data_IF_259699943367
#
_entry.id   IF_259699943367
#
_cell.length_a   1.000
_cell.length_b   1.000
_cell.length_c   1.000
_cell.angle_alpha   90.00
_cell.angle_beta   90.00
_cell.angle_gamma   90.00
#
_symmetry.space_group_name_H-M   'P 1'
#
loop_
_entity.id
_entity.type
_entity.pdbx_description
1 polymer ?
#
# COMPACT_ATOMS: atom_id res chain seq x y z
N UNK A 1 39.78 0.33 17.46
CA UNK A 1 39.23 0.48 18.81
C UNK A 1 37.97 -0.01 18.45
N UNK A 2 37.16 -1.64 19.53
CA UNK A 2 36.04 -1.67 19.38
C UNK A 2 35.22 -0.47 20.32
N UNK A 3 34.32 -0.55 20.31
CA UNK A 3 32.73 -0.14 21.15
C UNK A 3 32.56 -0.60 22.26
N UNK A 4 33.10 -0.53 22.67
CA UNK A 4 32.35 -1.56 23.95
C UNK A 4 30.34 -1.25 24.62
N UNK A 5 29.85 -2.44 24.93
CA UNK A 5 28.57 -2.64 24.70
C UNK A 5 28.21 -1.85 25.77
N UNK A 6 28.47 -1.11 26.65
CA UNK A 6 28.26 -0.17 27.86
C UNK A 6 28.63 1.08 27.43
N UNK A 7 29.53 1.79 25.99
CA UNK A 7 29.13 3.27 25.71
C UNK A 7 28.20 3.17 24.49
N UNK A 8 27.20 1.76 24.33
CA UNK A 8 26.09 2.20 23.35
C UNK A 8 25.02 3.29 23.75
N UNK A 9 24.76 4.13 22.75
CA UNK A 9 23.71 5.17 23.27
C UNK A 9 22.68 4.56 22.67
N UNK A 10 21.08 4.43 23.22
CA UNK A 10 20.17 4.15 22.64
C UNK A 10 19.56 5.27 22.66
N UNK A 11 18.34 5.67 21.54
CA UNK A 11 17.58 6.40 21.40
C UNK A 11 16.29 6.45 22.26
N UNK A 12 16.09 7.65 23.56
CA UNK A 12 15.59 7.57 24.34
C UNK A 12 14.10 7.23 23.57
N UNK A 13 12.85 6.98 24.15
CA UNK A 13 11.64 6.76 23.55
C UNK A 13 10.89 8.52 24.33
N UNK A 14 10.84 9.24 22.97
CA UNK A 14 10.59 10.82 23.34
C UNK A 14 8.56 10.90 22.52
N UNK A 15 8.30 11.44 23.76
CA UNK A 15 6.59 11.81 23.14
C UNK A 15 6.29 12.61 21.51
N UNK A 16 5.49 11.42 21.07
CA UNK A 16 5.11 12.33 19.58
C UNK A 16 4.52 13.40 19.56
N UNK A 17 5.31 15.13 18.96
CA UNK A 17 4.23 16.58 19.11
C UNK A 17 3.28 15.95 17.92
N UNK A 18 2.11 16.72 18.90
CA UNK A 18 0.64 16.30 17.76
C UNK A 18 0.74 16.71 16.39
N UNK A 19 1.65 17.95 16.04
CA UNK A 19 1.81 18.10 14.32
C UNK A 19 2.36 17.00 13.59
N UNK A 20 3.05 16.04 14.33
CA UNK A 20 3.72 14.69 13.41
C UNK A 20 2.82 13.21 13.88
N UNK A 21 1.56 13.51 14.63
CA UNK A 21 0.97 12.28 14.79
C UNK A 21 0.14 12.12 13.51
N UNK A 22 -0.02 11.06 13.66
CA UNK A 22 -0.66 10.65 12.32
C UNK A 22 -2.28 10.19 12.40
N UNK A 23 -3.40 11.35 11.62
CA UNK A 23 -4.35 11.56 11.30
C UNK A 23 -5.14 10.84 10.21
N UNK A 24 -6.03 10.05 11.10
CA UNK A 24 -7.08 9.34 10.58
C UNK A 24 -8.38 10.04 10.39
N UNK A 25 -9.03 10.06 9.18
CA UNK A 25 -10.52 10.50 9.15
C UNK A 25 -11.32 9.41 8.73
N UNK A 26 -11.96 8.43 9.38
CA UNK A 26 -13.34 7.37 8.90
C UNK A 26 -14.27 8.11 8.46
N UNK A 27 -14.93 7.69 6.93
CA UNK A 27 -16.06 8.00 6.19
C UNK A 27 -17.21 8.09 7.77
N UNK A 28 -18.06 9.02 7.45
CA UNK A 28 -19.70 8.30 8.38
C UNK A 28 -20.08 7.66 8.04
N UNK A 29 -20.24 6.79 7.29
CA UNK A 29 -20.67 5.71 6.93
C UNK A 29 -20.21 4.89 5.58
N UNK A 30 -19.14 3.94 6.30
CA UNK A 30 -18.55 2.71 5.30
C UNK A 30 -19.52 1.80 4.55
N UNK A 31 -20.39 1.96 4.56
CA UNK A 31 -21.09 1.01 4.05
C UNK A 31 -22.15 1.51 2.79
N UNK A 32 -22.22 3.32 2.60
CA UNK A 32 -22.63 3.74 1.62
C UNK A 32 -22.49 3.90 0.74
N UNK A 33 -23.31 3.27 -0.31
CA UNK A 33 -22.47 3.96 -2.13
C UNK A 33 -22.78 1.87 -2.17
N UNK A 34 -22.47 0.57 -1.44
CA UNK A 34 -22.65 -0.59 -1.71
C UNK A 34 -23.20 -1.27 -2.58
N UNK A 35 -23.22 -1.85 -3.62
CA UNK A 35 -23.89 -2.91 -4.11
C UNK A 35 -24.79 -3.52 -3.72
N UNK A 36 -25.97 -4.01 -3.74
CA UNK A 36 -26.47 -5.22 -2.99
C UNK A 36 -26.16 -6.30 -3.78
N UNK A 37 -25.74 -7.34 -3.00
CA UNK A 37 -25.43 -8.85 -3.38
C UNK A 37 -26.33 -9.53 -4.51
N UNK A 38 -25.83 -10.06 -5.70
CA UNK A 38 -26.87 -10.60 -6.57
C UNK A 38 -27.45 -12.06 -6.18
N UNK A 39 -28.64 -12.28 -5.87
CA UNK A 39 -29.05 -13.57 -5.27
C UNK A 39 -28.48 -14.92 -6.45
N UNK A 40 -28.42 -14.33 -7.95
CA UNK A 40 -27.71 -15.36 -9.02
C UNK A 40 -26.64 -14.75 -9.58
N UNK A 41 -25.98 -14.88 -9.12
CA UNK A 41 -24.26 -14.06 -9.79
C UNK A 41 -24.61 -14.93 -11.14
N UNK A 42 -23.90 -13.67 -12.40
CA UNK A 42 -24.07 -13.89 -13.45
C UNK A 42 -22.44 -14.66 -13.94
N UNK A 43 -22.47 -15.41 -14.88
CA UNK A 43 -21.00 -15.82 -15.46
C UNK A 43 -20.18 -15.08 -14.65
N UNK A 44 -18.77 -15.42 -14.91
CA UNK A 44 -17.37 -15.10 -14.96
C UNK A 44 -17.26 -14.13 -16.20
N UNK A 45 -17.13 -13.21 -16.32
CA UNK A 45 -16.94 -12.10 -17.35
C UNK A 45 -15.32 -11.34 -17.43
N UNK A 46 -14.03 -11.52 -17.84
CA UNK A 46 -13.13 -10.50 -17.93
C UNK A 46 -13.39 -9.52 -17.64
N UNK A 47 -12.78 -8.46 -16.61
CA UNK A 47 -12.38 -7.16 -16.39
C UNK A 47 -11.34 -6.33 -17.16
N UNK A 48 -11.55 -4.67 -16.88
CA UNK A 48 -10.13 -4.45 -17.28
C UNK A 48 -9.01 -4.89 -16.46
N UNK A 49 -8.84 -5.05 -15.10
CA UNK A 49 -7.80 -5.67 -14.32
C UNK A 49 -8.45 -6.82 -13.82
N UNK A 50 -9.37 -7.43 -13.77
CA UNK A 50 -9.47 -8.72 -13.25
C UNK A 50 -9.60 -9.55 -14.37
N UNK A 51 -8.94 -10.41 -15.03
CA UNK A 51 -8.23 -11.17 -16.10
C UNK A 51 -8.65 -12.44 -15.80
N UNK A 52 -9.04 -13.12 -16.86
CA UNK A 52 -9.05 -14.85 -16.41
C UNK A 52 -7.53 -15.12 -15.79
N UNK A 53 -6.40 -14.76 -16.00
CA UNK A 53 -5.21 -15.27 -15.53
C UNK A 53 -5.49 -14.75 -14.42
N UNK A 54 -5.53 -13.87 -14.12
CA UNK A 54 -5.82 -13.38 -12.17
C UNK A 54 -6.81 -14.19 -11.85
N UNK A 55 -7.62 -14.53 -12.18
CA UNK A 55 -8.64 -15.32 -11.56
C UNK A 55 -8.34 -16.85 -11.14
N UNK A 56 -7.79 -17.24 -12.17
CA UNK A 56 -7.02 -18.67 -12.30
C UNK A 56 -5.43 -18.36 -11.15
N UNK A 57 -4.82 -17.54 -11.25
CA UNK A 57 -3.65 -17.60 -10.31
C UNK A 57 -4.17 -16.83 -9.00
N UNK A 58 -5.57 -16.30 -8.67
CA UNK A 58 -5.77 -16.11 -7.31
C UNK A 58 -6.12 -17.40 -6.65
N UNK A 59 -6.60 -18.30 -6.99
CA UNK A 59 -6.98 -19.81 -6.69
C UNK A 59 -7.96 -19.61 -5.17
N UNK A 60 -9.14 -18.81 -5.99
CA UNK A 60 -10.61 -18.50 -4.69
C UNK A 60 -10.76 -19.54 -4.44
N UNK A 61 -10.72 -21.01 -4.46
CA UNK A 61 -11.30 -21.88 -3.33
C UNK A 61 -9.85 -23.41 -3.79
N UNK A 62 -8.50 -23.02 -2.88
CA UNK A 62 -8.11 -23.96 -3.05
C UNK A 62 -7.99 -25.25 -2.35
N UNK A 63 -9.22 -25.26 -1.38
CA UNK A 63 -9.54 -26.42 -0.59
C UNK A 63 -11.13 -27.25 -1.40
N UNK A 64 -11.87 -27.05 -2.28
CA UNK A 64 -12.68 -27.05 -3.04
C UNK A 64 -13.56 -27.15 -2.04
N UNK A 65 -13.84 -25.62 -1.18
CA UNK A 65 -15.39 -25.80 -0.03
C UNK A 65 -16.39 -24.90 -0.76
N UNK A 66 -16.26 -24.43 -1.29
CA UNK A 66 -17.25 -23.37 -1.89
C UNK A 66 -18.02 -23.96 -2.64
N UNK A 67 -19.47 -23.93 -2.98
CA UNK A 67 -20.45 -24.29 -4.06
C UNK A 67 -20.08 -23.53 -4.89
N UNK A 68 -20.65 -23.85 -6.32
CA UNK A 68 -19.96 -23.34 -7.42
C UNK A 68 -21.21 -21.83 -7.70
N UNK A 69 -21.61 -22.07 -7.25
CA UNK A 69 -22.82 -20.35 -6.74
C UNK A 69 -21.54 -19.34 -5.94
N UNK A 70 -21.23 -19.71 -4.62
CA UNK A 70 -20.51 -19.07 -4.00
C UNK A 70 -18.93 -18.57 -4.65
N UNK A 71 -18.46 -19.53 -5.21
CA UNK A 71 -17.28 -19.53 -5.95
C UNK A 71 -17.79 -18.20 -7.13
N UNK A 72 -19.03 -18.63 -7.99
CA UNK A 72 -19.52 -17.19 -8.76
C UNK A 72 -19.94 -16.31 -8.16
N UNK A 73 -20.36 -15.80 -7.05
CA UNK A 73 -20.63 -14.79 -6.31
C UNK A 73 -19.24 -14.22 -5.65
N UNK A 74 -18.28 -14.95 -5.09
CA UNK A 74 -16.88 -13.89 -5.31
C UNK A 74 -16.17 -13.44 -6.13
N UNK A 75 -16.09 -14.25 -7.25
CA UNK A 75 -15.61 -13.75 -8.76
C UNK A 75 -16.26 -12.49 -8.97
N UNK A 76 -17.55 -12.75 -9.17
CA UNK A 76 -18.33 -11.18 -9.39
C UNK A 76 -18.30 -10.10 -8.35
N UNK A 77 -17.63 -10.27 -6.83
CA UNK A 77 -17.41 -9.28 -5.96
C UNK A 77 -16.12 -8.77 -6.23
N UNK A 78 -15.06 -9.33 -6.53
CA UNK A 78 -13.24 -9.90 -7.10
C UNK A 78 -13.34 -8.44 -8.24
N UNK A 79 -14.41 -9.06 -9.00
CA UNK A 79 -14.99 -8.19 -10.89
C UNK A 79 -15.18 -6.39 -10.49
N UNK A 80 -16.59 -7.06 -9.64
CA UNK A 80 -17.22 -5.39 -9.44
C UNK A 80 -16.02 -4.45 -8.86
N UNK A 81 -15.02 -4.95 -7.90
CA UNK A 81 -14.67 -4.07 -6.87
C UNK A 81 -12.66 -3.99 -7.61
N UNK A 82 -12.78 -4.47 -8.56
CA UNK A 82 -11.52 -4.65 -9.41
C UNK A 82 -10.80 -3.43 -9.54
N UNK A 83 -10.86 -2.33 -9.21
CA UNK A 83 -10.11 -1.07 -9.02
C UNK A 83 -9.04 -1.10 -7.31
N UNK A 84 -10.35 -1.81 -6.67
CA UNK A 84 -9.85 -1.53 -5.12
C UNK A 84 -8.75 -2.74 -5.06
N UNK A 85 -7.87 -3.37 -6.06
CA UNK A 85 -7.06 -4.38 -5.87
C UNK A 85 -5.98 -3.81 -7.14
N UNK A 86 -4.49 -4.30 -6.88
CA UNK A 86 -3.86 -4.13 -7.51
C UNK A 86 -3.33 -5.96 -8.50
N UNK A 87 -3.08 -5.98 -9.23
CA UNK A 87 -2.92 -7.52 -10.03
C UNK A 87 -1.59 -7.04 -10.18
N UNK A 88 -0.93 -5.73 -10.56
CA UNK A 88 0.05 -5.41 -11.27
C UNK A 88 0.72 -4.41 -10.67
N UNK A 89 2.16 -3.86 -10.39
CA UNK A 89 3.07 -2.82 -9.66
C UNK A 89 2.01 -1.25 -9.70
N UNK A 90 1.56 -1.07 -11.56
CA UNK A 90 1.43 0.09 -11.78
C UNK A 90 0.09 0.34 -11.38
N UNK A 91 -0.41 -0.58 -11.08
CA UNK A 91 -2.15 -0.70 -10.14
C UNK A 91 -2.01 0.22 -8.64
N UNK A 92 -0.83 -0.35 -8.20
CA UNK A 92 -0.78 0.08 -6.62
C UNK A 92 -0.87 1.47 -6.72
N UNK A 93 -2.79 1.59 -5.99
CA UNK A 93 -2.93 2.65 -5.71
C UNK A 93 -2.14 3.81 -4.50
N UNK A 94 -2.55 4.99 -4.30
CA UNK A 94 -2.21 5.71 -3.41
C UNK A 94 -3.51 5.72 -2.00
N UNK A 95 -3.11 5.60 -0.39
CA UNK A 95 -4.28 6.10 0.36
C UNK A 95 -4.90 7.49 0.15
N UNK A 96 -6.38 7.74 0.03
CA UNK A 96 -7.01 8.83 -0.20
C UNK A 96 -6.64 9.87 0.75
N UNK A 97 -6.20 10.92 0.29
CA UNK A 97 -5.49 12.27 1.01
C UNK A 97 -7.20 12.94 2.20
N UNK A 98 -8.08 12.35 1.82
CA UNK A 98 -8.95 12.78 2.72
C UNK A 98 -9.28 12.04 3.85
N UNK A 99 -9.16 10.87 4.07
CA UNK A 99 -9.21 10.00 5.26
C UNK A 99 -7.33 9.82 5.68
N UNK A 100 -6.59 10.15 4.68
CA UNK A 100 -5.43 9.77 4.90
C UNK A 100 -4.50 11.09 4.90
N UNK A 101 -4.50 12.14 4.95
CA UNK A 101 -3.20 13.61 5.02
C UNK A 101 -2.16 13.04 4.94
N UNK A 102 -1.23 13.39 4.47
CA UNK A 102 -0.11 13.46 4.24
C UNK A 102 0.94 13.69 5.95
N UNK A 103 1.70 12.26 5.68
CA UNK A 103 2.41 12.41 7.20
C UNK A 103 3.68 13.22 7.24
N UNK A 104 3.81 14.06 8.61
CA UNK A 104 4.89 14.88 8.74
C UNK A 104 5.74 13.81 9.49
N UNK A 105 7.06 13.24 9.44
CA UNK A 105 8.24 13.22 10.05
C UNK A 105 8.42 14.24 10.40
N UNK A 106 9.10 13.95 11.52
CA UNK A 106 9.77 15.07 12.74
C UNK A 106 11.35 14.54 12.26
N UNK A 107 11.81 16.04 11.56
CA UNK A 107 13.14 15.67 11.31
C UNK A 107 13.89 16.72 12.24
N UNK A 108 15.06 15.93 12.49
CA UNK A 108 15.77 16.87 13.80
C UNK A 108 17.04 17.65 12.75
N UNK A 109 17.74 18.75 12.70
CA UNK A 109 18.69 19.65 11.88
C UNK A 109 20.00 18.64 12.20
N UNK A 110 20.41 17.94 11.13
CA UNK A 110 21.33 17.32 10.96
C UNK A 110 22.90 17.69 10.52
N UNK A 111 23.68 18.12 10.95
CA UNK A 111 25.33 18.48 10.23
C UNK A 111 25.85 17.47 9.97
N UNK A 112 25.53 17.54 8.19
CA UNK A 112 26.27 16.68 7.62
C UNK A 112 27.89 16.35 8.54
N UNK A 113 28.08 14.68 8.31
CA UNK A 113 29.44 14.31 9.37
C UNK A 113 30.67 14.43 8.15
N UNK A 114 30.33 14.55 7.11
CA UNK A 114 31.28 14.94 6.00
C UNK A 114 30.90 15.10 4.54
N UNK A 115 30.38 16.38 4.17
CA UNK A 115 30.29 16.74 2.93
C UNK A 115 31.17 16.99 1.82
N UNK A 116 32.10 16.05 1.37
CA UNK A 116 32.79 15.79 0.83
C UNK A 116 32.14 15.89 -0.40
N UNK A 117 32.79 16.87 -1.57
CA UNK A 117 32.14 17.10 -2.59
C UNK A 117 32.70 15.35 -4.07
N UNK A 118 31.77 14.94 -4.38
CA UNK A 118 31.89 13.88 -4.96
C UNK A 118 32.60 14.47 -6.06
N UNK A 119 33.73 13.76 -6.56
CA UNK A 119 34.99 14.48 -7.60
C UNK A 119 33.38 14.21 -8.55
N UNK A 120 34.17 15.47 -9.33
CA UNK A 120 33.49 15.92 -10.77
C UNK A 120 34.53 14.63 -11.70
N UNK A 121 33.73 13.63 -12.48
CA UNK A 121 34.58 13.09 -13.61
C UNK A 121 34.89 13.71 -14.49
N UNK A 122 36.43 13.74 -14.54
CA UNK A 122 37.40 14.29 -15.40
C UNK A 122 36.92 14.74 -17.25
N UNK A 123 36.08 13.82 -17.83
CA UNK A 123 34.94 14.15 -18.56
C UNK A 123 34.25 15.28 -19.13
N UNK A 124 34.09 15.91 -17.88
CA UNK A 124 33.24 16.80 -17.82
C UNK A 124 33.68 18.22 -17.97
N UNK A 125 34.90 18.29 -17.49
CA UNK A 125 35.90 19.42 -17.64
C UNK A 125 36.40 19.38 -19.10
N UNK A 126 36.59 18.75 -20.14
CA UNK A 126 36.81 18.32 -21.49
C UNK A 126 35.96 18.96 -22.46
N UNK A 127 34.98 19.38 -21.88
CA UNK A 127 33.63 19.81 -22.93
C UNK A 127 33.73 21.53 -22.74
#
# INVERSE_FOLDING_TARGET
>A
AYKPVAKKVHSTPAPIEEQFRIVRRLPDDPLEGLTPLPTHPPAFVPGERFTQECADALDLDPANWLWPEELKLVRWIVREHETAFAWIPTEQGRLDEHYFPPVKIATVPHTPWAQRNIPIPPRIHDQ
#
